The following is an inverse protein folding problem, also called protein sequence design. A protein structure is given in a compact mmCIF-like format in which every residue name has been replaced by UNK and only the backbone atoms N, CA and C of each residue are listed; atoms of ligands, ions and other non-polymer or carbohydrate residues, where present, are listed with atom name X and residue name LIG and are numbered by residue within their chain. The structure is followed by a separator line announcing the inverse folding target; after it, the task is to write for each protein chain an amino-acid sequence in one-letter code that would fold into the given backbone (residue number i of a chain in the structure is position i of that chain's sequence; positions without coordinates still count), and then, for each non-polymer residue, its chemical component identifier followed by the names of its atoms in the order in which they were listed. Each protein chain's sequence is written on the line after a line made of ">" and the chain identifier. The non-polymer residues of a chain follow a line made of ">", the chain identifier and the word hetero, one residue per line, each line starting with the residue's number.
data_IF_663981878076
#
_entry.id   IF_663981878076
#
_cell.length_a   1.000
_cell.length_b   1.000
_cell.length_c   1.000
_cell.angle_alpha   90.00
_cell.angle_beta   90.00
_cell.angle_gamma   90.00
#
_symmetry.space_group_name_H-M   'P 1'
#
loop_
_entity.id
_entity.type
_entity.pdbx_description
1 polymer ?
#
# COMPACT_ATOMS: atom_id res chain seq x y z
N UNK A 1 -6.82 -4.10 18.34
CA UNK A 1 -5.50 -4.83 17.81
C UNK A 1 -6.30 -4.54 16.61
N UNK A 2 -5.14 -3.89 15.60
CA UNK A 2 -5.53 -3.09 14.11
C UNK A 2 -5.38 -4.87 13.29
N UNK A 3 -6.74 -4.64 12.36
CA UNK A 3 -6.80 -5.49 11.63
C UNK A 3 -5.61 -5.64 10.46
N UNK A 4 -5.22 -6.30 9.11
CA UNK A 4 -4.41 -5.74 8.06
C UNK A 4 -5.24 -4.84 7.45
N UNK A 5 -6.60 -4.88 6.99
CA UNK A 5 -7.31 -4.10 6.37
C UNK A 5 -7.42 -2.45 7.01
N UNK A 6 -7.34 -2.45 8.64
CA UNK A 6 -6.96 -1.37 8.92
C UNK A 6 -5.74 -0.61 8.70
N UNK A 7 -4.61 -1.25 8.82
CA UNK A 7 -3.31 -1.23 8.47
C UNK A 7 -3.24 -0.45 7.30
N UNK A 8 -3.49 -1.00 6.18
CA UNK A 8 -3.72 -0.89 4.55
C UNK A 8 -4.05 0.63 4.68
N UNK A 9 -5.40 0.78 4.94
CA UNK A 9 -6.65 2.11 5.53
C UNK A 9 -5.40 3.09 5.98
N UNK A 10 -5.06 2.97 6.81
CA UNK A 10 -3.82 3.88 7.49
C UNK A 10 -2.39 4.37 6.28
N UNK A 11 -1.84 3.32 5.82
CA UNK A 11 -1.32 3.47 4.38
C UNK A 11 -1.58 4.53 3.64
N UNK A 12 -2.62 4.10 2.89
CA UNK A 12 -3.66 4.75 1.74
C UNK A 12 -3.45 6.47 2.56
N UNK A 13 -4.27 6.42 4.02
CA UNK A 13 -4.46 8.22 4.75
C UNK A 13 -3.11 8.67 4.37
N UNK A 14 -2.04 7.98 4.72
CA UNK A 14 -0.78 8.47 4.64
C UNK A 14 -0.53 9.10 3.37
N UNK A 15 -0.77 8.22 2.15
CA UNK A 15 -0.76 8.12 0.94
C UNK A 15 -1.05 9.80 0.37
N UNK A 16 -2.09 9.95 1.03
CA UNK A 16 -3.76 10.82 0.34
C UNK A 16 -2.78 12.26 0.60
N UNK A 17 -1.53 12.16 1.57
CA UNK A 17 -0.91 14.01 1.70
C UNK A 17 -0.04 13.80 1.13
N UNK A 18 0.54 13.09 0.10
CA UNK A 18 1.05 12.97 -0.96
C UNK A 18 0.83 12.92 -2.28
N UNK A 19 -0.32 12.39 -2.36
CA UNK A 19 -0.75 11.53 -3.84
C UNK A 19 -1.82 12.53 -3.84
N UNK A 20 -2.80 12.79 -4.72
CA UNK A 20 -4.13 12.91 -4.64
C UNK A 20 -4.93 11.67 -4.87
N UNK A 21 -5.93 12.46 -4.23
CA UNK A 21 -7.47 11.16 -4.10
C UNK A 21 -7.09 10.04 -5.47
N UNK A 22 -7.78 11.52 -6.48
CA UNK A 22 -7.39 10.85 -7.76
C UNK A 22 -6.57 9.19 -8.12
N UNK A 23 -5.51 9.94 -7.93
CA UNK A 23 -4.20 9.20 -8.17
C UNK A 23 -4.77 7.17 -7.06
N UNK A 24 -4.96 8.02 -6.04
CA UNK A 24 -4.83 6.97 -4.90
C UNK A 24 -6.37 6.05 -5.83
N UNK A 25 -7.27 6.79 -5.77
CA UNK A 25 -8.28 5.67 -6.42
C UNK A 25 -8.04 5.36 -7.65
N UNK A 26 -7.18 5.53 -8.39
CA UNK A 26 -7.30 5.23 -10.02
C UNK A 26 -6.51 3.86 -9.75
N UNK A 27 -5.44 3.84 -8.77
CA UNK A 27 -4.31 2.88 -9.06
C UNK A 27 -4.08 1.98 -7.72
N UNK A 28 -5.03 2.48 -6.89
CA UNK A 28 -4.72 1.77 -5.23
C UNK A 28 -5.76 0.96 -5.40
N UNK A 29 -7.55 1.45 -5.86
CA UNK A 29 -8.45 0.58 -5.54
C UNK A 29 -8.58 -1.00 -5.75
N UNK A 30 -7.97 -1.57 -6.56
CA UNK A 30 -7.91 -3.18 -7.22
C UNK A 30 -6.82 -3.86 -5.91
N UNK A 31 -6.01 -3.18 -5.28
CA UNK A 31 -5.21 -3.77 -4.55
C UNK A 31 -5.94 -3.94 -2.69
N UNK A 32 -5.30 -4.90 -2.60
CA UNK A 32 -5.93 -5.32 -1.41
C UNK A 32 -5.15 -6.17 -0.65
N UNK A 33 -4.70 -6.07 0.51
CA UNK A 33 -4.11 -6.78 1.49
C UNK A 33 -4.48 -8.05 1.66
N UNK A 34 -3.76 -9.04 1.69
CA UNK A 34 -4.10 -10.78 1.36
C UNK A 34 -3.22 -11.06 3.21
N UNK A 35 -2.18 -10.21 3.07
CA UNK A 35 -1.19 -11.26 4.75
C UNK A 35 -0.23 -10.01 5.19
N UNK A 36 0.16 -10.80 6.06
CA UNK A 36 1.67 -9.99 6.67
C UNK A 36 2.38 -11.49 7.43
N UNK A 37 3.71 -11.62 6.61
CA UNK A 37 4.61 -12.76 7.00
C UNK A 37 5.88 -12.18 7.20
N UNK A 38 6.76 -12.14 7.91
CA UNK A 38 8.13 -11.92 8.28
C UNK A 38 8.46 -10.28 8.08
N UNK A 39 7.03 -9.71 8.34
CA UNK A 39 6.90 -8.20 8.63
C UNK A 39 7.11 -7.25 6.94
N UNK A 40 6.80 -8.58 6.45
CA UNK A 40 6.37 -8.15 4.74
C UNK A 40 5.01 -7.80 4.66
N UNK A 41 4.07 -7.08 3.56
CA UNK A 41 3.14 -6.34 3.77
C UNK A 41 2.83 -7.36 2.24
N UNK A 42 1.89 -8.33 2.40
CA UNK A 42 1.85 -8.89 1.16
C UNK A 42 0.28 -8.22 0.46
N UNK A 43 0.26 -7.62 -0.84
CA UNK A 43 -0.52 -7.26 -1.46
C UNK A 43 -0.78 -7.76 -2.98
N UNK A 44 -1.99 -7.87 -2.82
CA UNK A 44 -2.64 -8.30 -4.30
C UNK A 44 -3.26 -7.28 -5.34
N UNK A 45 -2.91 -7.38 -6.49
CA UNK A 45 -3.70 -6.16 -7.61
C UNK A 45 -4.65 -7.41 -8.73
N UNK A 46 -5.93 -7.02 -9.01
CA UNK A 46 -6.52 -7.71 -10.10
C UNK A 46 -5.59 -7.47 -11.53
N UNK A 47 -5.39 -5.95 -11.36
CA UNK A 47 -4.82 -5.71 -13.14
C UNK A 47 -3.51 -5.62 -13.03
N UNK A 48 -3.03 -6.50 -13.84
CA UNK A 48 -1.49 -6.64 -14.18
C UNK A 48 -1.16 -5.38 -14.43
N UNK A 49 -1.64 -4.02 -15.39
CA UNK A 49 -0.84 -3.27 -15.93
C UNK A 49 -1.10 -1.66 -14.50
N UNK A 50 -1.94 -1.76 -13.59
CA UNK A 50 -2.31 -1.25 -12.54
C UNK A 50 -1.09 -2.04 -11.44
N UNK A 51 -0.38 -2.86 -11.34
CA UNK A 51 0.37 -3.32 -10.30
C UNK A 51 1.80 -3.18 -10.52
N UNK A 52 2.30 -2.84 -12.33
CA UNK A 52 3.18 -2.66 -13.21
C UNK A 52 3.56 -1.50 -12.27
N UNK A 53 2.46 -0.51 -12.43
CA UNK A 53 2.62 0.86 -12.67
C UNK A 53 3.28 1.20 -10.94
N UNK A 54 2.16 0.88 -10.06
CA UNK A 54 2.16 0.71 -8.73
C UNK A 54 3.59 0.60 -8.23
N UNK A 55 4.05 -0.76 -8.44
CA UNK A 55 5.76 -1.08 -8.65
C UNK A 55 6.75 -0.10 -8.29
N UNK A 56 6.52 0.26 -9.92
CA UNK A 56 7.44 1.44 -10.85
C UNK A 56 7.32 2.29 -9.81
N UNK A 57 6.49 3.18 -9.47
CA UNK A 57 5.89 4.30 -9.36
C UNK A 57 5.95 4.92 -8.04
N UNK A 58 5.27 3.90 -7.13
CA UNK A 58 4.17 4.10 -5.65
C UNK A 58 5.17 3.02 -4.72
N UNK A 59 5.76 2.46 -5.10
CA UNK A 59 6.57 0.80 -4.46
C UNK A 59 7.22 1.55 -3.07
N UNK A 60 7.77 2.99 -3.34
CA UNK A 60 9.17 3.17 -2.74
C UNK A 60 7.44 4.54 -1.42
N UNK A 61 6.44 4.75 -1.55
CA UNK A 61 6.25 5.71 -1.02
C UNK A 61 4.99 4.86 -0.33
N UNK A 62 4.83 3.32 -0.53
CA UNK A 62 4.10 2.76 0.65
C UNK A 62 4.99 1.66 1.39
N UNK A 63 6.28 1.70 0.83
CA UNK A 63 7.51 1.35 1.42
C UNK A 63 7.99 2.19 3.27
N UNK A 64 7.85 3.53 2.63
CA UNK A 64 7.87 4.92 3.23
C UNK A 64 6.50 4.84 4.49
N UNK A 65 5.47 4.71 3.96
CA UNK A 65 4.34 4.91 4.73
C UNK A 65 4.30 3.30 5.41
N UNK A 66 4.53 2.38 5.49
CA UNK A 66 4.72 1.29 5.90
C UNK A 66 5.51 1.18 7.26
N UNK A 67 7.01 1.97 7.01
CA UNK A 67 7.74 2.09 7.84
C UNK A 67 7.39 3.04 9.15
N UNK A 68 6.74 3.95 8.71
CA UNK A 68 6.36 4.79 9.48
C UNK A 68 5.42 4.06 10.55
N UNK A 69 4.26 2.99 9.98
CA UNK A 69 3.43 2.29 10.96
C UNK A 69 3.87 1.40 11.61
N UNK A 70 4.56 0.48 11.32
CA UNK A 70 4.99 -0.53 12.08
C UNK A 70 7.27 -0.13 12.35
N UNK A 71 7.55 0.57 11.93
CA UNK A 71 8.97 0.79 11.77
C UNK A 71 9.71 -0.16 11.41
N UNK A 72 9.35 -0.89 10.13
CA UNK A 72 9.87 -1.71 9.21
C UNK A 72 9.65 -1.62 7.84
N UNK A 73 10.29 -1.49 6.58
CA UNK A 73 10.07 -1.15 5.42
C UNK A 73 10.15 -2.90 4.76
N UNK A 74 9.22 -3.25 4.74
CA UNK A 74 9.28 -4.74 3.82
C UNK A 74 7.92 -5.14 3.38
N UNK A 75 7.72 -4.99 2.23
CA UNK A 75 6.48 -4.92 1.28
C UNK A 75 6.82 -6.70 -0.11
#
# INVERSE_FOLDING_TARGET
>A
MKSLSDLWDSILARLSGELSDTTIKTWFDEISVVTMEDSALVLHCSNAFKKNTVEARFLPQIKAALKDKIGRAHV
#
